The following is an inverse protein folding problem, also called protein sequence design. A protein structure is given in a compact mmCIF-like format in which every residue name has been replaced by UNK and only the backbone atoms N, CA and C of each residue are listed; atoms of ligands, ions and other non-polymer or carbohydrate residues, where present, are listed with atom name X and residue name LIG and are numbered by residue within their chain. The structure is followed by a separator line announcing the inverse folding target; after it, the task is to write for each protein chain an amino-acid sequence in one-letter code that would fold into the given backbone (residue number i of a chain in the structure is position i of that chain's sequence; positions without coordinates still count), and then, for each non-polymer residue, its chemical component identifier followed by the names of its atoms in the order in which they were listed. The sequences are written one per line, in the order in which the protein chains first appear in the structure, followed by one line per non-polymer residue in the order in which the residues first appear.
data_IF_569841827159
#
_entry.id   IF_569841827159
#
_cell.length_a   1.000
_cell.length_b   1.000
_cell.length_c   1.000
_cell.angle_alpha   90.00
_cell.angle_beta   90.00
_cell.angle_gamma   90.00
#
_symmetry.space_group_name_H-M   'P 1'
#
loop_
_entity.id
_entity.type
_entity.pdbx_description
1 polymer ?
#
# COMPACT_ATOMS: atom_id res chain seq x y z
N UNK A 1 -4.88 -9.82 0.55
CA UNK A 1 -4.90 -8.98 -0.57
C UNK A 1 -3.86 -8.38 -0.78
N UNK A 2 -3.69 -7.53 -1.70
CA UNK A 2 -2.63 -6.20 -2.42
C UNK A 2 -3.37 -5.05 -2.14
N UNK A 3 -2.38 -4.12 -1.47
CA UNK A 3 -2.92 -2.91 -1.73
C UNK A 3 -1.53 -1.60 -2.30
N UNK A 4 -2.36 -1.02 -3.14
CA UNK A 4 -1.45 -0.22 -3.43
C UNK A 4 -2.18 1.18 -2.90
N UNK A 5 -1.44 1.96 -2.24
CA UNK A 5 -2.10 3.26 -1.49
C UNK A 5 -0.75 4.45 -2.48
N UNK A 6 -1.47 4.73 -3.40
CA UNK A 6 -0.86 6.10 -4.13
C UNK A 6 -1.05 7.80 -3.26
N UNK A 7 -0.50 8.24 -3.50
CA UNK A 7 -0.64 9.81 -2.33
C UNK A 7 0.17 10.49 -3.30
N UNK A 8 -0.22 11.62 -3.15
CA UNK A 8 -0.32 13.24 -3.65
C UNK A 8 0.50 13.87 -2.92
N UNK A 9 1.81 13.83 -2.65
CA UNK A 9 2.85 14.14 -1.73
C UNK A 9 2.72 15.86 -1.59
N UNK A 10 2.17 16.11 -2.55
CA UNK A 10 2.38 18.08 -2.58
C UNK A 10 0.64 18.34 -1.90
N UNK A 11 -0.26 17.25 -2.40
CA UNK A 11 -1.35 17.65 -1.32
C UNK A 11 -1.45 17.17 -0.22
N UNK A 12 -0.65 16.16 0.04
CA UNK A 12 -0.49 15.58 1.57
C UNK A 12 0.11 16.78 2.51
N UNK A 13 1.06 17.51 2.05
CA UNK A 13 1.18 18.74 2.93
C UNK A 13 0.97 20.19 2.74
N UNK A 14 0.12 19.80 1.84
CA UNK A 14 -0.52 21.66 1.73
C UNK A 14 -2.00 21.35 3.03
N UNK A 15 -2.44 20.21 3.07
CA UNK A 15 -3.65 19.54 3.51
C UNK A 15 -3.32 19.55 5.09
N UNK A 16 -2.21 18.97 5.35
CA UNK A 16 -1.50 18.21 6.93
C UNK A 16 -2.20 16.97 6.95
N UNK A 17 -3.79 16.57 6.72
CA UNK A 17 -4.68 15.99 7.30
C UNK A 17 -4.12 15.01 5.63
N UNK A 18 -3.77 13.33 5.54
CA UNK A 18 -3.87 12.76 4.67
C UNK A 18 -4.35 11.88 3.74
N UNK A 19 -5.74 12.71 3.73
CA UNK A 19 -6.98 12.00 3.38
C UNK A 19 -7.18 12.40 1.98
N UNK A 20 -7.46 13.94 1.92
CA UNK A 20 -7.18 14.27 0.13
C UNK A 20 -5.76 13.87 -0.62
N UNK A 21 -5.02 13.66 -0.61
CA UNK A 21 -3.62 13.46 -1.14
C UNK A 21 -3.81 11.76 -0.84
N UNK A 22 -4.48 10.78 -0.48
CA UNK A 22 -4.76 9.61 -0.94
C UNK A 22 -6.12 8.84 -1.14
N UNK A 23 -6.90 9.86 -1.52
CA UNK A 23 -8.33 9.24 -2.22
C UNK A 23 -8.66 10.25 -3.32
N UNK A 24 -7.73 10.33 -3.90
CA UNK A 24 -8.06 10.66 -5.34
C UNK A 24 -8.82 9.53 -6.17
N UNK A 25 -9.22 9.90 -7.17
CA UNK A 25 -9.70 8.72 -7.92
C UNK A 25 -8.82 7.59 -8.72
N UNK A 26 -9.00 6.86 -8.27
CA UNK A 26 -7.75 5.40 -8.75
C UNK A 26 -6.57 5.53 -7.87
N UNK A 27 -6.50 6.38 -7.19
CA UNK A 27 -5.25 6.44 -5.86
C UNK A 27 -5.21 5.34 -4.91
N UNK A 28 -5.97 4.25 -4.69
CA UNK A 28 -6.36 2.85 -3.79
C UNK A 28 -6.86 1.82 -4.54
N UNK A 29 -6.09 1.27 -5.13
CA UNK A 29 -5.67 -0.09 -5.66
C UNK A 29 -5.79 -1.52 -4.94
N UNK A 30 -6.75 -2.28 -5.02
CA UNK A 30 -6.51 -3.39 -4.20
C UNK A 30 -7.09 -5.00 -5.47
N UNK A 31 -6.37 -5.61 -5.07
CA UNK A 31 -6.57 -7.09 -5.93
C UNK A 31 -5.27 -7.88 -6.07
N UNK A 32 -5.07 -8.76 -6.34
CA UNK A 32 -6.02 -9.50 -7.28
C UNK A 32 -7.06 -10.23 -7.38
N UNK A 33 -6.91 -10.66 -5.82
CA UNK A 33 -8.03 -11.18 -5.18
C UNK A 33 -7.75 -11.06 -3.42
N UNK A 34 -8.85 -11.83 -2.80
CA UNK A 34 -8.58 -12.21 -1.08
C UNK A 34 -8.28 -13.25 -0.82
N UNK A 35 -7.11 -13.33 -0.40
CA UNK A 35 -6.85 -14.53 0.30
C UNK A 35 -7.24 -15.10 1.72
N UNK A 36 -7.63 -16.31 2.01
CA UNK A 36 -8.19 -16.80 3.47
C UNK A 36 -6.85 -16.55 4.17
N UNK A 37 -7.70 -16.85 5.69
CA UNK A 37 -6.78 -17.22 6.81
C UNK A 37 -5.92 -18.04 6.58
N UNK A 38 -5.99 -19.21 6.48
CA UNK A 38 -6.23 -20.65 6.20
C UNK A 38 -5.12 -20.69 5.15
N UNK A 39 -5.06 -19.99 4.48
CA UNK A 39 -3.92 -19.90 3.13
C UNK A 39 -2.88 -19.44 3.72
N UNK A 40 -2.74 -18.71 4.85
CA UNK A 40 -1.42 -18.19 5.66
C UNK A 40 -1.15 -18.37 6.99
N UNK A 41 0.31 -18.68 7.28
CA UNK A 41 0.81 -18.66 8.67
C UNK A 41 0.32 -17.48 9.30
N UNK A 42 0.17 -17.72 10.23
CA UNK A 42 -0.21 -16.85 11.80
C UNK A 42 1.16 -16.03 12.57
N UNK A 43 1.69 -15.37 12.92
CA UNK A 43 1.96 -14.32 12.53
C UNK A 43 2.18 -14.04 10.75
N UNK A 44 2.03 -13.28 10.04
CA UNK A 44 2.11 -13.40 8.47
C UNK A 44 3.79 -12.87 8.26
N UNK A 45 4.63 -13.67 7.64
CA UNK A 45 6.14 -13.35 7.52
C UNK A 45 6.26 -13.13 5.66
N UNK A 46 5.97 -12.76 5.60
CA UNK A 46 5.26 -12.71 4.07
C UNK A 46 6.35 -11.48 3.60
N UNK A 47 7.56 -12.14 2.36
CA UNK A 47 7.97 -11.10 1.06
C UNK A 47 7.05 -10.05 0.77
N UNK A 48 7.82 -8.90 0.81
CA UNK A 48 6.50 -7.93 -0.17
C UNK A 48 7.98 -7.04 -1.13
N UNK A 49 7.45 -6.59 -2.25
CA UNK A 49 8.17 -5.92 -3.07
C UNK A 49 7.40 -4.87 -3.90
N UNK A 50 7.92 -4.07 -4.37
CA UNK A 50 7.34 -3.13 -5.26
C UNK A 50 8.24 -2.67 -6.40
N UNK A 51 7.76 -2.18 -7.66
CA UNK A 51 8.88 -2.28 -8.76
C UNK A 51 8.22 -0.93 -9.86
N UNK A 52 9.15 -0.09 -10.28
CA UNK A 52 8.47 0.80 -11.39
C UNK A 52 9.24 0.51 -12.63
N UNK A 53 8.51 0.59 -13.16
CA UNK A 53 9.27 0.16 -14.65
C UNK A 53 9.94 -0.70 -14.87
N UNK A 54 10.22 -1.67 -13.95
CA UNK A 54 11.33 -2.89 -13.55
C UNK A 54 11.93 -2.64 -12.66
N UNK A 55 12.33 -1.37 -12.25
CA UNK A 55 13.25 -0.82 -11.02
C UNK A 55 12.83 -1.35 -9.74
N UNK A 56 13.52 -2.38 -9.02
CA UNK A 56 13.21 -2.42 -7.71
C UNK A 56 13.29 -0.86 -6.95
N UNK A 57 11.73 -0.75 -6.42
CA UNK A 57 11.72 0.27 -5.22
C UNK A 57 11.61 -0.17 -3.70
N UNK A 58 10.50 -1.08 -3.41
CA UNK A 58 10.43 -1.87 -1.77
C UNK A 58 10.60 -2.88 -1.74
N UNK A 59 11.80 -3.51 -0.95
CA UNK A 59 12.04 -4.83 -0.53
C UNK A 59 11.94 -4.82 1.39
N UNK A 60 11.14 -5.66 1.65
CA UNK A 60 10.50 -5.90 2.73
C UNK A 60 9.91 -7.06 3.20
N UNK A 61 9.76 -7.28 4.73
CA UNK A 61 8.99 -8.57 5.10
C UNK A 61 7.54 -8.32 6.19
N UNK A 62 7.15 -8.58 6.06
CA UNK A 62 5.95 -8.11 6.99
C UNK A 62 6.42 -8.43 8.54
N UNK A 63 6.93 -9.43 9.02
CA UNK A 63 7.67 -9.52 10.32
C UNK A 63 8.06 -8.05 10.87
N UNK A 64 8.31 -6.93 9.90
CA UNK A 64 8.99 -5.98 10.55
C UNK A 64 7.59 -5.17 10.64
N UNK A 65 6.56 -5.19 10.51
CA UNK A 65 5.39 -4.37 11.36
C UNK A 65 6.05 -4.29 12.62
N UNK A 66 5.79 -3.09 12.70
CA UNK A 66 5.97 -2.01 14.35
C UNK A 66 4.59 -2.52 15.13
N UNK A 67 3.74 -1.95 14.59
CA UNK A 67 2.34 -2.67 15.11
C UNK A 67 1.94 -3.81 14.35
N UNK A 68 1.82 -4.87 14.80
CA UNK A 68 1.03 -6.05 14.14
C UNK A 68 -0.42 -6.08 14.09
N UNK A 69 -1.04 -7.36 13.43
CA UNK A 69 -2.46 -6.84 13.05
C UNK A 69 -3.40 -7.34 14.19
N UNK A 70 -2.53 -7.80 15.16
CA UNK A 70 -3.75 -7.71 16.53
C UNK A 70 -3.99 -6.21 17.05
N UNK A 71 -2.43 -5.85 17.29
CA UNK A 71 -2.33 -4.50 17.90
C UNK A 71 -3.42 -3.36 17.36
N UNK A 72 -3.20 -3.57 15.89
CA UNK A 72 -4.10 -2.53 14.95
C UNK A 72 -5.54 -2.73 15.14
N UNK A 73 -5.92 -4.14 15.49
CA UNK A 73 -7.57 -4.22 15.53
C UNK A 73 -7.74 -4.11 17.11
N UNK A 74 -7.48 -4.07 17.52
CA UNK A 74 -7.22 -3.82 19.32
C UNK A 74 -7.52 -2.20 19.04
N UNK A 75 -6.43 -1.28 18.67
CA UNK A 75 -6.60 0.21 18.76
C UNK A 75 -7.97 0.58 18.32
N UNK A 76 -8.40 0.08 16.89
CA UNK A 76 -8.67 0.16 15.70
C UNK A 76 -10.29 0.55 16.81
N UNK A 77 -10.71 -1.08 17.02
CA UNK A 77 -11.90 -1.33 18.28
C UNK A 77 -12.25 -0.40 19.11
N UNK A 78 -11.09 -0.31 19.92
CA UNK A 78 -11.12 0.53 20.87
C UNK A 78 -12.31 2.04 20.87
N UNK A 79 -11.74 2.49 19.43
CA UNK A 79 -13.02 3.69 19.15
C UNK A 79 -13.65 3.81 18.44
N UNK A 80 -14.30 2.86 17.90
CA UNK A 80 -15.19 2.51 16.65
C UNK A 80 -15.11 1.11 16.17
N UNK A 81 -16.02 0.91 15.88
CA UNK A 81 -17.28 -0.38 15.26
C UNK A 81 -16.14 -0.77 13.74
N UNK A 82 -15.76 -2.09 13.63
CA UNK A 82 -15.07 -2.62 12.57
C UNK A 82 -16.36 -3.25 11.88
N UNK A 83 -16.80 -2.94 10.84
CA UNK A 83 -18.00 -3.40 9.81
C UNK A 83 -17.19 -4.77 9.40
N UNK A 84 -18.18 -5.66 9.28
CA UNK A 84 -18.14 -7.04 8.08
C UNK A 84 -17.58 -6.18 6.77
N UNK A 85 -16.54 -6.49 5.88
CA UNK A 85 -16.04 -5.86 4.91
C UNK A 85 -14.94 -4.73 4.81
N UNK A 86 -15.33 -4.39 6.09
CA UNK A 86 -13.96 -2.70 6.24
C UNK A 86 -13.04 -3.77 6.12
N UNK A 87 -11.75 -2.88 5.29
CA UNK A 87 -10.41 -3.20 4.78
C UNK A 87 -9.59 -2.04 5.28
N UNK A 88 -8.58 -2.44 5.78
CA UNK A 88 -7.45 -2.13 6.69
C UNK A 88 -5.74 -2.21 6.06
N UNK A 89 -5.63 -1.19 5.16
CA UNK A 89 -3.99 -1.09 4.80
C UNK A 89 -2.86 -0.99 6.13
N UNK A 90 -2.28 -2.06 6.30
CA UNK A 90 -1.09 -1.79 7.36
C UNK A 90 0.20 -1.18 7.33
N UNK A 91 0.12 -0.06 5.86
CA UNK A 91 1.60 0.66 6.30
C UNK A 91 2.12 -0.01 4.97
N UNK A 92 3.55 0.74 5.08
CA UNK A 92 4.37 0.50 3.68
C UNK A 92 5.67 0.38 4.42
N UNK A 93 6.56 -0.46 3.63
CA UNK A 93 8.10 -0.53 4.03
C UNK A 93 8.87 1.10 3.41
N UNK A 94 10.00 1.13 3.65
CA UNK A 94 11.25 2.11 2.97
C UNK A 94 11.38 1.82 1.48
N UNK A 95 11.90 2.83 0.70
CA UNK A 95 12.06 2.97 -0.65
C UNK A 95 10.67 3.70 -1.38
N UNK A 96 9.75 4.26 -0.90
CA UNK A 96 9.06 5.52 -1.12
C UNK A 96 9.66 6.27 -2.33
N UNK A 97 8.98 6.70 -3.40
CA UNK A 97 9.65 7.86 -4.04
C UNK A 97 10.15 8.82 -3.15
N UNK A 98 9.27 9.19 -2.31
CA UNK A 98 9.93 10.64 -1.91
C UNK A 98 11.09 10.81 -0.91
N UNK A 99 11.38 9.53 -0.59
CA UNK A 99 12.38 9.01 0.83
C UNK A 99 13.53 8.52 -0.49
N UNK A 100 13.69 8.61 -1.51
CA UNK A 100 14.94 8.55 -2.34
C UNK A 100 15.49 10.10 -2.69
N UNK A 101 17.03 10.13 -2.95
CA UNK A 101 18.05 11.03 -2.95
C UNK A 101 18.40 11.20 -4.29
N UNK A 102 18.04 11.56 -5.15
CA UNK A 102 17.21 13.01 -5.15
C UNK A 102 15.61 11.79 -5.44
N UNK A 103 14.73 12.68 -4.51
CA UNK A 103 13.32 12.30 -4.58
C UNK A 103 12.86 12.19 -6.09
N UNK A 104 11.70 10.67 -6.39
CA UNK A 104 11.66 10.10 -7.26
C UNK A 104 10.36 10.19 -7.50
N UNK A 105 9.04 10.75 -8.13
CA UNK A 105 8.29 10.49 -8.26
C UNK A 105 7.52 10.19 -9.43
N UNK A 106 6.40 9.65 -9.48
CA UNK A 106 5.88 8.07 -10.49
C UNK A 106 4.89 9.69 -11.66
N UNK A 107 5.41 8.91 -13.33
CA UNK A 107 5.07 10.19 -14.12
C UNK A 107 3.93 8.75 -14.83
N UNK A 108 3.29 9.85 -15.44
CA UNK A 108 2.41 9.03 -17.36
C UNK A 108 2.91 8.12 -17.65
N UNK A 109 2.51 7.09 -17.96
CA UNK A 109 3.10 6.11 -18.73
C UNK A 109 3.86 4.77 -17.38
N UNK A 110 4.59 5.38 -16.68
CA UNK A 110 5.00 4.62 -15.53
C UNK A 110 4.13 3.42 -15.01
N UNK A 111 4.76 1.85 -15.01
CA UNK A 111 4.10 0.76 -14.47
C UNK A 111 4.43 0.41 -13.37
N UNK A 112 3.85 0.18 -12.49
CA UNK A 112 3.47 0.10 -11.32
C UNK A 112 3.60 -1.19 -10.67
N UNK A 113 4.99 -2.12 -9.88
CA UNK A 113 4.19 -3.62 -9.49
C UNK A 113 4.61 -3.72 -7.90
N UNK A 114 3.19 -4.24 -7.37
CA UNK A 114 3.62 -4.86 -5.89
C UNK A 114 3.17 -6.34 -6.22
N UNK A 115 3.99 -6.95 -5.46
CA UNK A 115 4.06 -8.24 -5.23
C UNK A 115 4.15 -8.44 -3.96
N UNK A 116 3.33 -9.77 -3.54
CA UNK A 116 3.45 -9.83 -2.38
C UNK A 116 3.11 -11.68 -2.05
N UNK A 117 4.40 -12.39 -1.51
CA UNK A 117 4.05 -13.78 -1.54
C UNK A 117 3.50 -14.10 -1.31
N UNK A 118 2.80 -15.39 -2.29
CA UNK A 118 1.89 -16.15 -1.89
C UNK A 118 0.43 -15.68 -2.57
N UNK A 119 0.79 -14.50 -2.02
CA UNK A 119 -0.74 -13.45 -2.93
C UNK A 119 -0.93 -13.00 -4.27
N UNK A 120 0.65 -12.91 -5.05
CA UNK A 120 0.20 -12.44 -6.48
C UNK A 120 0.50 -11.39 -6.69
N UNK A 121 0.41 -10.92 -7.70
CA UNK A 121 0.94 -9.00 -8.28
C UNK A 121 -0.11 -8.46 -8.79
N UNK A 122 -0.22 -7.42 -7.83
CA UNK A 122 -0.76 -6.18 -8.29
C UNK A 122 -0.18 -5.04 -9.70
N UNK A 123 -1.05 -5.18 -10.62
CA UNK A 123 0.21 -4.33 -11.76
C UNK A 123 -0.71 -3.04 -12.29
N UNK A 124 -0.22 -1.96 -12.25
CA UNK A 124 -1.35 -0.62 -12.93
C UNK A 124 -0.24 0.04 -13.60
N UNK A 125 -0.49 0.81 -14.79
CA UNK A 125 0.22 1.72 -15.44
C UNK A 125 -0.77 3.49 -14.90
N UNK A 126 0.57 3.99 -14.43
CA UNK A 126 0.17 5.49 -14.41
C UNK A 126 -0.27 6.15 -15.40
N UNK A 127 -1.29 6.69 -15.80
CA UNK A 127 -2.50 7.99 -16.86
C UNK A 127 -2.35 9.03 -16.16
N UNK A 128 -2.16 9.88 -16.76
CA UNK A 128 -2.68 11.68 -16.31
C UNK A 128 -4.24 11.50 -16.37
N UNK A 129 -4.87 11.89 -15.69
CA UNK A 129 -6.55 11.97 -15.92
C UNK A 129 -6.68 13.53 -15.81
N UNK A 130 -7.23 13.64 -17.55
CA UNK A 130 -7.64 15.31 -17.70
C UNK A 130 -9.16 15.63 -16.74
N UNK A 131 -9.34 16.11 -16.25
CA UNK A 131 -10.46 16.40 -15.86
C UNK A 131 -10.45 17.89 -16.69
#
# INVERSE_FOLDING_TARGET
TIINEISARELQKRHKQFYRAKSLEGSTIMGPYITSVDEISYPPKLQLQSYVNGELRQNSNTQLFIFDIAYVLEELSAGMLLKAGSIISMGTPSGVGMGLNPPTFLKSGDKVRCVIENLGELCNKIKNINY
#
